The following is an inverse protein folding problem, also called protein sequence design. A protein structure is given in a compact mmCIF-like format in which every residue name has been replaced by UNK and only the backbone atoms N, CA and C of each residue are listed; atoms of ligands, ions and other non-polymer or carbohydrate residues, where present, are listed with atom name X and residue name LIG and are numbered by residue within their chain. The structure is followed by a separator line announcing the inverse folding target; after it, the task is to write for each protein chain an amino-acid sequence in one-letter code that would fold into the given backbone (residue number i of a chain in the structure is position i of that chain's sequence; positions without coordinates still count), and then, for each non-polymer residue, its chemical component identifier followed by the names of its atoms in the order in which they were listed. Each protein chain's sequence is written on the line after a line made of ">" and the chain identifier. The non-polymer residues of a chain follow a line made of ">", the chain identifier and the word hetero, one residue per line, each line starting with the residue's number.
data_IF_800796860716
#
_entry.id   IF_800796860716
#
_cell.length_a   1.000
_cell.length_b   1.000
_cell.length_c   1.000
_cell.angle_alpha   90.00
_cell.angle_beta   90.00
_cell.angle_gamma   90.00
#
_symmetry.space_group_name_H-M   'P 1'
#
loop_
_entity.id
_entity.type
_entity.pdbx_description
1 polymer ?
2 non-polymer ?
3 non-polymer ?
4 non-polymer ?
5 water ?
#
# COMPACT_ATOMS: atom_id res chain seq x y z
N UNK A 1 19.02 -8.11 -6.65
CA UNK A 1 18.87 -8.04 -8.12
C UNK A 1 17.42 -8.23 -8.60
N UNK A 2 16.45 -7.81 -7.79
CA UNK A 2 15.04 -7.94 -8.19
C UNK A 2 14.26 -6.64 -8.01
N UNK A 3 13.70 -6.12 -9.10
CA UNK A 3 12.92 -4.90 -9.03
C UNK A 3 11.44 -5.27 -9.01
N UNK A 4 10.61 -4.36 -8.51
CA UNK A 4 9.19 -4.63 -8.45
C UNK A 4 8.37 -3.36 -8.52
N UNK A 5 7.19 -3.48 -9.10
CA UNK A 5 6.29 -2.35 -9.27
C UNK A 5 4.84 -2.70 -8.97
N UNK A 6 4.16 -1.77 -8.31
CA UNK A 6 2.76 -1.97 -7.97
C UNK A 6 1.96 -0.70 -8.17
N UNK A 7 0.68 -0.90 -8.46
CA UNK A 7 -0.23 0.20 -8.69
C UNK A 7 -1.58 -0.15 -8.11
N UNK A 8 -2.30 0.85 -7.65
CA UNK A 8 -3.59 0.56 -7.07
C UNK A 8 -4.42 1.80 -6.78
N UNK A 9 -5.74 1.67 -6.95
CA UNK A 9 -6.64 2.79 -6.69
C UNK A 9 -7.89 2.36 -5.93
N UNK A 10 -8.62 3.34 -5.42
CA UNK A 10 -9.86 3.08 -4.72
C UNK A 10 -10.71 4.32 -4.77
N UNK A 11 -12.00 4.12 -5.00
CA UNK A 11 -12.92 5.24 -5.12
C UNK A 11 -13.43 5.72 -3.77
N UNK A 12 -13.77 7.00 -3.68
CA UNK A 12 -14.29 7.54 -2.43
C UNK A 12 -15.76 7.18 -2.30
N UNK A 13 -16.21 7.12 -1.05
CA UNK A 13 -17.59 6.78 -0.77
C UNK A 13 -17.64 6.28 0.66
N UNK A 14 -18.84 6.14 1.21
CA UNK A 14 -18.91 5.67 2.57
C UNK A 14 -18.78 6.83 3.52
N UNK A 15 -18.82 6.53 4.81
CA UNK A 15 -18.75 7.57 5.82
C UNK A 15 -17.44 8.35 5.89
N UNK A 16 -16.92 8.46 7.11
CA UNK A 16 -15.71 9.22 7.34
C UNK A 16 -14.37 8.62 6.96
N UNK A 17 -13.49 8.38 7.96
CA UNK A 17 -12.12 7.84 7.94
C UNK A 17 -11.61 7.01 6.76
N UNK A 18 -10.35 7.26 6.40
CA UNK A 18 -9.70 6.50 5.35
C UNK A 18 -8.41 6.00 5.99
N UNK A 19 -7.91 4.87 5.52
CA UNK A 19 -6.69 4.32 6.07
C UNK A 19 -5.65 4.26 4.96
N UNK A 20 -4.49 4.85 5.22
CA UNK A 20 -3.41 4.90 4.23
C UNK A 20 -2.04 4.70 4.86
N UNK A 21 -1.39 3.62 4.44
CA UNK A 21 -0.07 3.29 4.95
C UNK A 21 -0.26 2.82 6.37
N UNK A 22 -1.48 2.38 6.67
CA UNK A 22 -1.77 1.92 8.02
C UNK A 22 -2.25 3.00 8.97
N UNK A 23 -2.15 4.27 8.59
CA UNK A 23 -2.59 5.37 9.45
C UNK A 23 -4.02 5.80 9.18
N UNK A 24 -4.74 6.13 10.25
CA UNK A 24 -6.14 6.56 10.17
C UNK A 24 -6.15 8.07 9.98
N UNK A 25 -6.54 8.51 8.79
CA UNK A 25 -6.57 9.93 8.43
C UNK A 25 -7.98 10.49 8.35
N UNK A 26 -8.22 11.65 8.97
CA UNK A 26 -9.54 12.30 8.97
C UNK A 26 -9.91 12.77 7.56
N UNK A 27 -11.17 12.61 7.17
CA UNK A 27 -11.61 13.06 5.85
C UNK A 27 -13.11 12.94 5.66
N UNK A 28 -13.71 13.93 5.00
CA UNK A 28 -15.15 13.92 4.77
C UNK A 28 -15.65 12.58 4.23
N UNK A 29 -15.03 12.10 3.16
CA UNK A 29 -15.44 10.83 2.54
C UNK A 29 -14.60 9.66 3.04
N UNK A 30 -14.97 8.45 2.62
CA UNK A 30 -14.24 7.25 3.00
C UNK A 30 -13.81 6.50 1.75
N UNK A 31 -13.19 5.33 1.93
CA UNK A 31 -12.75 4.54 0.78
C UNK A 31 -13.51 3.23 0.60
N UNK A 32 -14.12 3.06 -0.56
CA UNK A 32 -14.84 1.84 -0.86
C UNK A 32 -13.88 0.71 -1.21
N UNK A 33 -13.97 -0.40 -0.49
CA UNK A 33 -13.11 -1.54 -0.76
C UNK A 33 -13.59 -2.79 -0.02
N UNK A 34 -13.19 -3.97 -0.51
CA UNK A 34 -13.56 -5.24 0.11
C UNK A 34 -13.01 -5.27 1.54
N UNK A 35 -11.84 -4.67 1.71
CA UNK A 35 -11.16 -4.56 3.01
C UNK A 35 -10.80 -3.09 3.16
N UNK A 36 -10.08 -2.74 4.22
CA UNK A 36 -9.68 -1.34 4.39
C UNK A 36 -8.92 -0.95 3.11
N UNK A 37 -9.53 -0.07 2.32
CA UNK A 37 -8.92 0.34 1.07
C UNK A 37 -7.60 1.07 1.20
N UNK A 38 -6.61 0.43 1.81
CA UNK A 38 -5.29 1.04 1.98
C UNK A 38 -4.51 0.91 0.66
N UNK A 39 -4.75 1.84 -0.26
CA UNK A 39 -4.06 1.79 -1.52
C UNK A 39 -2.55 1.77 -1.34
N UNK A 40 -2.03 2.52 -0.37
CA UNK A 40 -0.58 2.53 -0.20
C UNK A 40 0.00 1.14 0.05
N UNK A 41 -0.56 0.40 1.00
CA UNK A 41 -0.05 -0.93 1.30
C UNK A 41 -0.32 -1.92 0.18
N UNK A 42 -1.46 -1.78 -0.50
CA UNK A 42 -1.73 -2.70 -1.58
C UNK A 42 -0.70 -2.50 -2.66
N UNK A 43 -0.43 -1.25 -3.02
CA UNK A 43 0.55 -1.01 -4.08
C UNK A 43 1.90 -1.51 -3.64
N UNK A 44 2.20 -1.32 -2.36
CA UNK A 44 3.48 -1.75 -1.82
C UNK A 44 3.61 -3.27 -1.85
N UNK A 45 2.52 -3.96 -1.52
CA UNK A 45 2.53 -5.41 -1.50
C UNK A 45 2.76 -5.93 -2.92
N UNK A 46 1.95 -5.45 -3.85
CA UNK A 46 2.08 -5.85 -5.24
C UNK A 46 3.50 -5.66 -5.73
N UNK A 47 4.10 -4.54 -5.36
CA UNK A 47 5.47 -4.28 -5.76
C UNK A 47 6.37 -5.37 -5.20
N UNK A 48 6.38 -5.51 -3.87
CA UNK A 48 7.21 -6.53 -3.23
C UNK A 48 6.95 -7.90 -3.84
N UNK A 49 5.67 -8.24 -3.96
CA UNK A 49 5.29 -9.52 -4.53
C UNK A 49 5.74 -9.66 -5.99
N UNK A 50 5.74 -8.55 -6.72
CA UNK A 50 6.14 -8.56 -8.12
C UNK A 50 7.62 -8.84 -8.32
N UNK A 51 8.43 -8.29 -7.42
CA UNK A 51 9.86 -8.49 -7.51
C UNK A 51 10.19 -9.96 -7.25
N UNK A 52 9.46 -10.60 -6.35
CA UNK A 52 9.74 -12.02 -6.08
C UNK A 52 8.94 -12.89 -7.04
N UNK A 53 8.32 -12.26 -8.03
CA UNK A 53 7.51 -12.99 -9.00
C UNK A 53 6.49 -13.92 -8.34
N UNK A 54 5.55 -13.36 -7.58
CA UNK A 54 4.50 -14.17 -6.96
C UNK A 54 3.13 -13.65 -7.39
N UNK A 55 3.13 -12.74 -8.37
CA UNK A 55 1.91 -12.17 -8.93
C UNK A 55 0.87 -11.49 -8.05
N UNK A 56 0.94 -10.16 -7.96
CA UNK A 56 -0.01 -9.38 -7.17
C UNK A 56 -0.62 -9.96 -5.88
N UNK A 57 -1.29 -9.09 -5.13
CA UNK A 57 -1.93 -9.45 -3.87
C UNK A 57 -3.27 -10.10 -4.16
N UNK A 58 -3.71 -9.99 -5.40
CA UNK A 58 -4.97 -10.60 -5.79
C UNK A 58 -4.86 -12.11 -5.83
N UNK A 59 -3.63 -12.62 -5.83
CA UNK A 59 -3.42 -14.06 -5.84
C UNK A 59 -3.70 -14.55 -4.42
N UNK A 60 -3.73 -13.61 -3.47
CA UNK A 60 -4.01 -13.91 -2.08
C UNK A 60 -5.53 -13.91 -1.88
N UNK A 61 -6.25 -13.82 -3.00
CA UNK A 61 -7.71 -13.87 -3.07
C UNK A 61 -8.67 -12.85 -2.45
N UNK A 62 -9.91 -12.83 -2.98
CA UNK A 62 -11.20 -12.14 -2.82
C UNK A 62 -12.21 -13.30 -3.08
N UNK A 63 -11.77 -14.48 -2.61
CA UNK A 63 -12.46 -15.77 -2.68
C UNK A 63 -12.66 -16.11 -1.20
N UNK A 64 -11.96 -15.33 -0.37
CA UNK A 64 -11.96 -15.48 1.08
C UNK A 64 -11.95 -16.96 1.45
N UNK A 65 -10.93 -17.65 0.94
CA UNK A 65 -10.72 -19.07 1.21
C UNK A 65 -10.25 -19.06 2.67
N UNK A 66 -11.14 -19.41 3.61
CA UNK A 66 -10.85 -19.44 5.05
C UNK A 66 -9.36 -19.38 5.37
N UNK A 67 -8.86 -18.14 5.45
CA UNK A 67 -7.46 -17.85 5.74
C UNK A 67 -7.18 -16.35 5.57
N UNK A 68 -7.39 -15.84 4.36
CA UNK A 68 -7.13 -14.43 4.08
C UNK A 68 -8.22 -13.61 3.36
N UNK A 69 -8.89 -12.81 4.18
CA UNK A 69 -9.97 -11.88 3.86
C UNK A 69 -10.76 -11.76 5.15
N UNK A 70 -10.82 -10.54 5.65
CA UNK A 70 -11.46 -10.24 6.92
C UNK A 70 -10.24 -9.74 7.67
N UNK A 71 -9.19 -9.52 6.87
CA UNK A 71 -7.89 -9.04 7.32
C UNK A 71 -7.53 -7.70 6.67
N UNK A 72 -7.03 -6.78 7.47
CA UNK A 72 -6.63 -5.46 6.99
C UNK A 72 -5.41 -5.58 6.07
N UNK A 73 -5.12 -4.52 5.33
CA UNK A 73 -3.99 -4.53 4.42
C UNK A 73 -2.68 -4.83 5.15
N UNK A 74 -2.58 -4.44 6.41
CA UNK A 74 -1.37 -4.67 7.19
C UNK A 74 -1.04 -6.15 7.39
N UNK A 75 -2.07 -6.95 7.65
CA UNK A 75 -1.87 -8.38 7.84
C UNK A 75 -1.49 -9.01 6.51
N UNK A 76 -2.15 -8.59 5.43
CA UNK A 76 -1.82 -9.14 4.12
C UNK A 76 -0.36 -8.81 3.79
N UNK A 77 0.06 -7.59 4.08
CA UNK A 77 1.43 -7.22 3.78
C UNK A 77 2.41 -8.10 4.54
N UNK A 78 2.18 -8.30 5.84
CA UNK A 78 3.07 -9.14 6.64
C UNK A 78 3.08 -10.57 6.11
N UNK A 79 1.91 -11.07 5.72
CA UNK A 79 1.81 -12.41 5.18
C UNK A 79 2.60 -12.51 3.88
N UNK A 80 2.32 -11.62 2.94
CA UNK A 80 3.02 -11.64 1.67
C UNK A 80 4.52 -11.58 1.93
N UNK A 81 4.92 -10.77 2.90
CA UNK A 81 6.33 -10.63 3.19
C UNK A 81 6.92 -11.94 3.71
N UNK A 82 6.14 -12.63 4.55
CA UNK A 82 6.56 -13.90 5.13
C UNK A 82 6.85 -14.91 4.00
N UNK A 83 6.03 -14.88 2.94
CA UNK A 83 6.17 -15.78 1.79
C UNK A 83 7.34 -15.40 0.91
N UNK A 84 7.63 -14.10 0.85
CA UNK A 84 8.73 -13.62 0.04
C UNK A 84 10.02 -14.04 0.72
N UNK A 85 10.10 -13.89 2.04
CA UNK A 85 11.32 -14.29 2.73
C UNK A 85 11.51 -15.79 2.56
N UNK A 86 10.40 -16.52 2.50
CA UNK A 86 10.42 -17.96 2.32
C UNK A 86 11.27 -18.29 1.09
N UNK A 87 11.12 -17.52 0.02
CA UNK A 87 11.95 -17.77 -1.16
C UNK A 87 13.34 -17.15 -0.96
N UNK A 88 13.79 -17.10 0.29
CA UNK A 88 15.10 -16.55 0.55
C UNK A 88 15.33 -15.13 0.08
N UNK A 89 14.30 -14.30 0.14
CA UNK A 89 14.50 -12.91 -0.27
C UNK A 89 14.57 -12.00 0.93
N UNK A 90 15.38 -10.96 0.81
CA UNK A 90 15.52 -10.00 1.88
C UNK A 90 15.26 -8.59 1.33
N UNK A 91 14.72 -7.69 2.16
CA UNK A 91 14.42 -6.33 1.69
C UNK A 91 15.62 -5.42 1.47
N UNK A 92 15.58 -4.72 0.34
CA UNK A 92 16.63 -3.78 -0.04
C UNK A 92 16.12 -2.38 0.26
N UNK A 93 15.12 -1.94 -0.50
CA UNK A 93 14.50 -0.64 -0.23
C UNK A 93 13.19 -0.51 -1.00
N UNK A 94 12.29 0.33 -0.51
CA UNK A 94 10.99 0.55 -1.16
C UNK A 94 10.61 2.03 -1.13
N UNK A 95 9.90 2.43 -2.17
CA UNK A 95 9.46 3.80 -2.32
C UNK A 95 8.00 3.78 -2.71
N UNK A 96 7.19 4.56 -2.00
CA UNK A 96 5.76 4.62 -2.28
C UNK A 96 5.39 6.02 -2.77
N UNK A 97 4.40 6.12 -3.64
CA UNK A 97 3.99 7.43 -4.10
C UNK A 97 2.48 7.45 -4.10
N UNK A 98 1.91 8.27 -3.22
CA UNK A 98 0.46 8.42 -3.09
C UNK A 98 -0.01 9.59 -3.95
N UNK A 99 -1.05 9.35 -4.74
CA UNK A 99 -1.57 10.40 -5.59
C UNK A 99 -2.99 10.71 -5.13
N UNK A 100 -3.16 11.88 -4.54
CA UNK A 100 -4.46 12.30 -4.05
C UNK A 100 -4.55 13.82 -4.00
N UNK A 101 -5.75 14.34 -4.23
CA UNK A 101 -5.95 15.78 -4.21
C UNK A 101 -6.06 16.15 -2.75
N UNK A 102 -6.67 15.25 -1.97
CA UNK A 102 -6.86 15.45 -0.54
C UNK A 102 -7.24 14.09 0.04
N UNK A 103 -7.03 13.89 1.35
CA UNK A 103 -6.47 14.82 2.34
C UNK A 103 -4.96 14.97 2.23
N UNK A 104 -4.39 15.86 3.04
CA UNK A 104 -2.95 16.09 3.04
C UNK A 104 -2.24 14.88 3.66
N UNK A 105 -1.39 14.24 2.88
CA UNK A 105 -0.66 13.05 3.33
C UNK A 105 0.64 13.37 4.11
N UNK A 106 1.35 14.41 3.68
CA UNK A 106 2.61 14.88 4.28
C UNK A 106 2.76 14.71 5.80
N UNK A 107 1.75 15.15 6.56
CA UNK A 107 1.88 14.99 8.01
C UNK A 107 1.86 13.54 8.52
N UNK A 108 1.21 12.65 7.79
CA UNK A 108 1.11 11.26 8.22
C UNK A 108 2.23 10.35 7.71
N UNK A 109 3.04 10.86 6.79
CA UNK A 109 4.11 10.06 6.22
C UNK A 109 4.96 9.38 7.29
N UNK A 110 5.61 10.16 8.16
CA UNK A 110 6.44 9.51 9.18
C UNK A 110 5.82 8.28 9.88
N UNK A 111 4.57 8.39 10.33
CA UNK A 111 3.92 7.26 10.99
C UNK A 111 3.73 6.05 10.05
N UNK A 112 3.47 6.34 8.77
CA UNK A 112 3.29 5.32 7.72
C UNK A 112 4.58 4.54 7.66
N UNK A 113 5.67 5.31 7.63
CA UNK A 113 6.97 4.71 7.56
C UNK A 113 7.23 3.80 8.75
N UNK A 114 6.78 4.21 9.93
CA UNK A 114 6.99 3.38 11.09
C UNK A 114 6.31 2.04 10.86
N UNK A 115 5.04 2.07 10.45
CA UNK A 115 4.28 0.84 10.22
C UNK A 115 4.93 -0.08 9.20
N UNK A 116 5.22 0.45 8.02
CA UNK A 116 5.83 -0.35 6.96
C UNK A 116 7.11 -0.98 7.46
N UNK A 117 7.94 -0.17 8.12
CA UNK A 117 9.22 -0.65 8.66
C UNK A 117 9.04 -1.77 9.68
N UNK A 118 7.91 -1.78 10.36
CA UNK A 118 7.65 -2.83 11.32
C UNK A 118 7.28 -4.07 10.55
N UNK A 119 6.20 -3.97 9.78
CA UNK A 119 5.73 -5.11 9.01
C UNK A 119 6.77 -5.81 8.15
N UNK A 120 7.64 -5.05 7.49
CA UNK A 120 8.66 -5.67 6.64
C UNK A 120 9.91 -5.98 7.43
N UNK A 121 9.91 -5.59 8.71
CA UNK A 121 11.06 -5.82 9.56
C UNK A 121 12.33 -5.25 8.95
N UNK A 122 12.54 -3.95 9.13
CA UNK A 122 13.73 -3.30 8.60
C UNK A 122 13.80 -1.92 9.21
N UNK A 123 14.76 -1.11 8.79
CA UNK A 123 14.81 0.22 9.35
C UNK A 123 14.08 1.20 8.43
N UNK A 124 13.66 2.32 8.99
CA UNK A 124 12.94 3.28 8.19
C UNK A 124 13.72 3.86 7.02
N UNK A 125 15.05 3.85 7.11
CA UNK A 125 15.85 4.39 6.04
C UNK A 125 15.65 3.58 4.76
N UNK A 126 15.07 2.39 4.88
CA UNK A 126 14.85 1.56 3.70
C UNK A 126 13.45 1.71 3.12
N UNK A 127 12.68 2.64 3.66
CA UNK A 127 11.34 2.85 3.16
C UNK A 127 11.01 4.33 3.02
N UNK A 128 10.64 4.74 1.82
CA UNK A 128 10.30 6.13 1.56
C UNK A 128 8.85 6.27 1.07
N UNK A 129 8.17 7.33 1.50
CA UNK A 129 6.79 7.58 1.08
C UNK A 129 6.63 9.07 0.76
N UNK A 130 5.94 9.37 -0.34
CA UNK A 130 5.70 10.75 -0.74
C UNK A 130 4.29 10.85 -1.27
N UNK A 131 3.85 12.07 -1.54
CA UNK A 131 2.49 12.29 -2.02
C UNK A 131 2.48 13.34 -3.09
N UNK A 132 1.50 13.28 -3.96
CA UNK A 132 1.42 14.27 -5.02
C UNK A 132 -0.03 14.39 -5.50
N UNK A 133 -0.37 15.54 -6.07
CA UNK A 133 -1.73 15.72 -6.56
C UNK A 133 -1.68 15.71 -8.05
N UNK A 134 -2.83 15.80 -8.68
CA UNK A 134 -2.86 15.85 -10.12
C UNK A 134 -3.39 17.21 -10.56
N UNK A 135 -3.12 18.23 -9.75
CA UNK A 135 -3.56 19.61 -10.02
C UNK A 135 -5.03 19.65 -10.45
N UNK A 136 -5.88 19.00 -9.68
CA UNK A 136 -7.30 18.99 -9.98
C UNK A 136 -7.64 18.41 -11.35
N UNK A 137 -6.85 17.45 -11.82
CA UNK A 137 -7.12 16.80 -13.09
C UNK A 137 -7.32 15.32 -12.85
N UNK A 138 -8.18 14.70 -13.65
CA UNK A 138 -8.40 13.28 -13.49
C UNK A 138 -9.34 12.92 -12.35
N UNK A 139 -9.63 11.63 -12.19
CA UNK A 139 -10.53 11.20 -11.14
C UNK A 139 -9.91 11.52 -9.79
N UNK A 140 -8.60 11.76 -9.81
CA UNK A 140 -7.87 12.14 -8.60
C UNK A 140 -8.03 13.66 -8.44
N UNK A 141 -7.97 14.39 -9.56
CA UNK A 141 -8.12 15.83 -9.53
C UNK A 141 -9.43 16.18 -8.86
N UNK A 142 -10.45 15.42 -9.21
CA UNK A 142 -11.76 15.58 -8.62
C UNK A 142 -11.62 14.72 -7.35
N UNK A 143 -12.55 14.77 -6.42
CA UNK A 143 -12.32 13.94 -5.26
C UNK A 143 -12.92 12.57 -5.48
N UNK A 144 -12.75 11.99 -6.67
CA UNK A 144 -13.37 10.70 -6.95
C UNK A 144 -12.70 9.48 -6.34
N UNK A 145 -11.38 9.54 -6.22
CA UNK A 145 -10.65 8.42 -5.65
C UNK A 145 -9.20 8.76 -5.41
N UNK A 146 -8.48 7.80 -4.83
CA UNK A 146 -7.06 7.95 -4.54
C UNK A 146 -6.32 6.82 -5.25
N UNK A 147 -5.18 7.15 -5.84
CA UNK A 147 -4.38 6.17 -6.53
C UNK A 147 -3.00 6.19 -5.88
N UNK A 148 -2.23 5.15 -6.11
CA UNK A 148 -0.91 5.08 -5.52
C UNK A 148 -0.01 4.14 -6.30
N UNK A 149 1.24 4.54 -6.53
CA UNK A 149 2.21 3.71 -7.23
C UNK A 149 3.33 3.39 -6.25
N UNK A 150 3.94 2.22 -6.39
CA UNK A 150 5.03 1.82 -5.50
C UNK A 150 6.10 1.00 -6.22
N UNK A 151 7.38 1.26 -5.96
CA UNK A 151 8.44 0.42 -6.54
C UNK A 151 9.12 -0.24 -5.37
N UNK A 152 9.70 -1.41 -5.61
CA UNK A 152 10.39 -2.14 -4.55
C UNK A 152 11.65 -2.78 -5.10
N UNK A 153 12.60 -3.02 -4.21
CA UNK A 153 13.85 -3.63 -4.62
C UNK A 153 14.23 -4.70 -3.60
N UNK A 154 14.28 -5.96 -4.03
CA UNK A 154 14.62 -7.07 -3.14
C UNK A 154 16.05 -7.58 -3.40
N UNK A 155 16.65 -8.25 -2.42
CA UNK A 155 18.00 -8.82 -2.58
C UNK A 155 17.98 -10.30 -2.22
N UNK A 156 18.93 -11.07 -2.75
CA UNK A 156 18.99 -12.51 -2.47
C UNK A 156 20.05 -12.87 -1.43
X LIG B 1 -6.34 -1.58 -3.34
X LIG C 1 3.21 18.20 -6.13
X LIG C 1 2.00 18.70 -5.43
X LIG C 1 1.65 20.13 -5.64
X LIG C 1 0.79 17.80 -5.82
X LIG C 1 2.22 18.44 -3.85
X LIG C 1 3.30 19.17 -3.19
X LIG C 1 3.44 18.83 -1.72
X LIG C 1 2.19 18.66 -0.99
X LIG C 1 4.33 17.62 -1.39
X LIG C 1 5.30 17.90 -0.44
X LIG C 1 3.38 16.53 -0.98
X LIG C 1 3.93 15.64 -0.02
X LIG C 1 2.15 17.29 -0.46
X LIG C 1 0.93 16.54 -0.73
X LIG C 1 0.22 16.02 0.41
X LIG C 1 -0.93 15.31 0.28
X LIG C 1 -1.50 15.03 -0.94
X LIG C 1 -0.85 15.52 -2.07
X LIG C 1 0.30 16.23 -2.04
X LIG C 1 0.71 16.24 1.64
X LIG C 1 -2.65 14.32 -0.98
X LIG D 1 5.98 23.62 -5.24
X LIG D 1 7.06 23.45 -6.30
X LIG D 1 6.68 23.89 -7.60
X LIG D 1 5.48 23.43 -8.18
X LIG D 1 4.28 23.84 -7.55
X LIG D 1 5.37 24.27 -9.35
X LIG D 1 5.14 21.08 -7.89
X LIG D 1 6.23 20.34 -7.40
X LIG D 1 4.53 20.08 -8.72
X LIG D 1 4.06 21.30 -7.00
X LIG D 1 6.78 20.80 -6.18
X LIG D 1 7.66 22.04 -6.34
X LIG D 1 8.47 21.88 -7.51
X LIG D 1 8.22 24.41 -5.93
X LIG D 1 5.42 24.94 -5.29
X LIG D 1 5.50 22.14 -8.75
#
# INVERSE_FOLDING_TARGET
>A
MRIGHGFDVHAFGGEGPIIIGGVRIPYEKGLLAHSDGDVALHALTDALLGAAALGDIGKLFPDTDPAFKGADSRELLREAWRRIQAKGYTLGNVDVTIIAQAPKMLPHIPQMRVFIAEDLGCHMDDVNVKATTTEKLGFTGRGEGIACEAVALLIKATK
>B hetero
1 MN MN
>C hetero
1 C5P O3P P O1P O2P O5' C5' C4' O4' C3' O3' C2' O2' C1' N1 C2 N3 C4 C5 C6 O2 N4
>D hetero
1 CDI C4 C3 OB4 PB OB2 OB3 PA OA3 OA1 OA2 C1 C2 O1 C5 O2 OB1
#
